data_IF_779131265098
#
_entry.id   IF_779131265098
#
_cell.length_a   1.000
_cell.length_b   1.000
_cell.length_c   1.000
_cell.angle_alpha   90.00
_cell.angle_beta   90.00
_cell.angle_gamma   90.00
#
_symmetry.space_group_name_H-M   'P 1'
#
loop_
_entity.id
_entity.type
_entity.pdbx_description
1 polymer ?
#
# COMPACT_ATOMS: atom_id res chain seq x y z
N UNK A 1 -56.13 -7.18 32.03
CA UNK A 1 -55.91 -7.69 30.92
C UNK A 1 -54.29 -7.75 30.20
N UNK A 2 -52.98 -8.35 30.08
CA UNK A 2 -51.58 -8.14 30.38
C UNK A 2 -51.44 -8.79 28.65
N UNK A 3 -51.02 -7.21 27.84
CA UNK A 3 -50.70 -7.45 25.92
C UNK A 3 -49.02 -8.52 26.71
N UNK A 4 -48.79 -9.28 25.91
CA UNK A 4 -47.53 -10.40 25.73
C UNK A 4 -46.84 -10.13 24.51
N UNK A 5 -46.14 -8.73 24.54
CA UNK A 5 -45.53 -8.34 23.49
C UNK A 5 -44.17 -9.29 23.58
N UNK A 6 -44.16 -10.02 21.54
CA UNK A 6 -42.88 -10.95 21.81
C UNK A 6 -42.64 -10.25 20.63
N UNK A 7 -40.86 -9.50 21.09
CA UNK A 7 -40.16 -8.88 19.85
C UNK A 7 -39.52 -9.81 19.18
N UNK A 8 -39.49 -10.04 18.35
CA UNK A 8 -38.17 -10.93 17.25
C UNK A 8 -37.23 -9.85 16.97
N UNK A 9 -36.04 -10.18 17.61
CA UNK A 9 -34.97 -9.26 17.26
C UNK A 9 -33.91 -10.01 16.28
N UNK A 10 -33.27 -9.49 15.50
CA UNK A 10 -32.51 -10.43 14.44
C UNK A 10 -30.92 -9.95 15.09
N UNK A 11 -30.75 -9.86 16.21
CA UNK A 11 -29.65 -9.20 17.04
C UNK A 11 -28.67 -10.59 16.80
N UNK A 12 -28.68 -11.71 17.04
CA UNK A 12 -27.78 -12.61 16.76
C UNK A 12 -27.44 -13.05 15.31
N UNK A 13 -28.27 -12.40 14.76
CA UNK A 13 -27.29 -12.08 12.60
C UNK A 13 -26.61 -11.04 12.65
N UNK A 14 -26.93 -10.08 13.19
CA UNK A 14 -26.05 -8.87 13.10
C UNK A 14 -24.92 -8.76 14.17
N UNK A 15 -24.90 -9.30 15.24
CA UNK A 15 -23.46 -9.90 15.57
C UNK A 15 -22.58 -10.75 15.48
N UNK A 16 -22.96 -11.88 14.98
CA UNK A 16 -22.19 -12.77 13.63
C UNK A 16 -21.95 -11.70 12.34
N UNK A 17 -22.33 -11.17 12.03
CA UNK A 17 -21.23 -9.98 10.95
C UNK A 17 -20.68 -9.06 11.65
N UNK A 18 -21.28 -8.61 12.61
CA UNK A 18 -20.01 -8.34 12.62
C UNK A 18 -18.44 -9.34 13.43
N UNK A 19 -18.69 -10.34 14.13
CA UNK A 19 -17.73 -10.60 14.40
C UNK A 19 -16.75 -11.05 13.41
N UNK A 20 -17.52 -11.81 11.64
CA UNK A 20 -16.68 -11.91 10.43
C UNK A 20 -16.31 -10.56 9.98
N UNK A 21 -16.79 -9.08 9.92
CA UNK A 21 -15.96 -8.25 9.89
C UNK A 21 -14.46 -7.92 10.49
N UNK A 22 -14.72 -8.21 11.90
CA UNK A 22 -13.59 -8.08 12.57
C UNK A 22 -12.56 -8.85 12.67
N UNK A 23 -12.97 -9.94 11.68
CA UNK A 23 -12.07 -11.35 11.33
C UNK A 23 -11.33 -11.22 9.83
N UNK A 24 -12.03 -10.24 9.23
CA UNK A 24 -11.50 -9.75 7.75
C UNK A 24 -11.23 -8.27 7.72
N UNK A 25 -11.19 -7.24 8.57
CA UNK A 25 -10.38 -6.20 8.81
C UNK A 25 -9.14 -6.55 8.91
N UNK A 26 -8.86 -6.75 9.36
CA UNK A 26 -6.93 -6.81 9.82
C UNK A 26 -6.44 -7.54 8.00
N UNK A 27 -6.97 -8.64 7.46
CA UNK A 27 -6.39 -9.10 6.55
C UNK A 27 -6.38 -8.07 5.52
N UNK A 28 -7.79 -6.76 5.64
CA UNK A 28 -7.86 -5.81 4.68
C UNK A 28 -6.50 -4.72 4.76
N UNK A 29 -6.52 -4.62 6.33
CA UNK A 29 -5.28 -3.36 6.78
C UNK A 29 -4.12 -4.09 6.09
N UNK A 30 -3.65 -5.35 6.42
CA UNK A 30 -2.61 -6.10 5.82
C UNK A 30 -1.94 -5.79 4.43
N UNK A 31 -2.80 -6.02 3.68
CA UNK A 31 -3.11 -6.28 1.97
C UNK A 31 -3.11 -4.33 1.79
N UNK A 32 -3.69 -3.42 2.61
CA UNK A 32 -3.18 -2.29 2.20
C UNK A 32 -2.01 -1.45 2.60
N UNK A 33 -1.40 -2.06 3.83
CA UNK A 33 -0.19 -1.67 3.93
C UNK A 33 0.79 -2.15 2.86
N UNK A 34 0.49 -3.03 2.50
CA UNK A 34 1.21 -3.70 1.16
C UNK A 34 1.58 -3.31 0.13
N UNK A 35 0.08 -2.78 -0.23
CA UNK A 35 -0.07 -1.90 -1.21
C UNK A 35 0.37 -0.74 -1.15
N UNK A 36 0.67 -0.05 -0.35
CA UNK A 36 1.18 1.76 0.20
C UNK A 36 2.86 1.15 0.18
N UNK A 37 3.37 0.29 0.42
CA UNK A 37 4.68 -0.57 0.17
C UNK A 37 5.05 -0.25 -1.36
N UNK A 38 4.49 -0.99 -1.83
CA UNK A 38 4.22 -1.16 -3.52
C UNK A 38 4.33 0.40 -3.81
N UNK A 39 3.54 0.89 -3.92
CA UNK A 39 3.28 2.75 -3.69
C UNK A 39 4.58 3.23 -3.80
N UNK A 40 5.36 3.40 -2.46
CA UNK A 40 6.49 3.50 -2.04
C UNK A 40 7.53 3.11 -2.88
N UNK A 41 7.59 1.92 -3.05
CA UNK A 41 8.75 1.76 -4.29
C UNK A 41 8.90 2.25 -5.64
N UNK A 42 7.44 2.12 -6.32
CA UNK A 42 7.17 2.81 -7.46
C UNK A 42 7.71 4.29 -7.51
N UNK A 43 7.02 5.14 -6.37
CA UNK A 43 7.12 6.62 -6.33
C UNK A 43 9.26 6.64 -5.91
N UNK A 44 9.74 6.08 -4.97
CA UNK A 44 11.35 5.96 -5.24
C UNK A 44 11.70 6.03 -6.69
N UNK A 45 11.45 4.84 -7.07
CA UNK A 45 11.76 4.53 -8.37
C UNK A 45 12.07 5.75 -9.67
N UNK A 46 11.03 5.77 -9.41
CA UNK A 46 10.60 7.03 -10.55
C UNK A 46 10.83 8.47 -9.96
N UNK A 47 11.12 8.75 -8.79
CA UNK A 47 12.10 10.04 -8.26
C UNK A 47 13.35 9.73 -8.58
N UNK A 48 13.67 8.57 -8.50
CA UNK A 48 15.42 8.45 -8.65
C UNK A 48 15.97 8.47 -10.07
N UNK A 49 14.85 7.91 -10.95
CA UNK A 49 15.33 7.95 -12.91
C UNK A 49 14.78 9.29 -13.13
N UNK A 50 14.26 10.28 -12.14
CA UNK A 50 13.89 10.96 -13.20
C UNK A 50 15.03 12.79 -12.16
N UNK A 51 15.96 11.69 -11.86
CA UNK A 51 17.35 12.29 -10.78
C UNK A 51 16.73 13.79 -9.17
N UNK A 52 16.10 12.89 -9.26
CA UNK A 52 15.22 14.08 -7.69
C UNK A 52 14.91 12.68 -6.62
N UNK A 53 15.72 13.46 -5.59
CA UNK A 53 15.88 13.52 -4.13
C UNK A 53 14.17 12.55 -3.26
N UNK A 54 14.79 12.35 -2.40
CA UNK A 54 13.78 12.23 -1.05
C UNK A 54 13.09 13.54 -1.04
N UNK A 55 13.42 14.50 -1.23
CA UNK A 55 13.01 16.09 -0.31
C UNK A 55 12.38 17.38 -1.75
N UNK A 56 12.75 15.84 -2.86
CA UNK A 56 12.01 16.57 -4.07
C UNK A 56 12.77 17.59 -4.53
N UNK A 57 14.14 17.34 -4.51
CA UNK A 57 14.91 18.60 -5.36
C UNK A 57 15.63 17.93 -5.90
N UNK A 58 16.57 18.33 -6.69
CA UNK A 58 17.25 17.32 -7.97
C UNK A 58 18.72 16.82 -7.29
N UNK A 59 19.43 15.93 -8.13
CA UNK A 59 20.70 15.69 -7.36
C UNK A 59 21.82 16.29 -7.53
N UNK A 60 22.48 16.55 -6.73
CA UNK A 60 23.64 17.04 -6.81
C UNK A 60 24.24 16.09 -8.26
N UNK A 61 24.92 17.13 -9.00
CA UNK A 61 25.60 16.94 -10.58
C UNK A 61 27.22 15.52 -9.95
N UNK A 62 27.22 14.94 -10.47
CA UNK A 62 28.38 14.28 -11.20
C UNK A 62 29.89 14.97 -11.14
N UNK A 63 30.98 14.66 -10.68
CA UNK A 63 32.09 15.19 -10.81
C UNK A 63 32.22 15.10 -12.26
N UNK A 64 33.24 16.07 -12.77
CA UNK A 64 33.56 16.24 -14.40
C UNK A 64 34.16 15.00 -14.36
N UNK A 65 35.04 14.30 -13.74
CA UNK A 65 36.34 13.33 -13.89
C UNK A 65 35.33 11.77 -13.98
N UNK A 66 34.02 12.02 -13.39
CA UNK A 66 33.35 10.84 -13.31
C UNK A 66 31.97 10.89 -14.74
N UNK A 67 32.48 12.25 -15.03
CA UNK A 67 31.18 12.64 -16.50
C UNK A 67 31.64 12.24 -18.01
N UNK A 68 33.24 12.36 -17.51
CA UNK A 68 34.20 12.01 -18.73
C UNK A 68 34.47 10.60 -18.90
N UNK A 69 33.98 9.91 -17.68
CA UNK A 69 34.08 8.31 -17.71
C UNK A 69 32.22 8.07 -18.61
N UNK A 70 31.59 8.52 -17.70
CA UNK A 70 30.21 8.17 -18.34
C UNK A 70 30.39 8.46 -19.80
N UNK A 71 31.05 9.85 -20.50
CA UNK A 71 30.71 9.69 -21.96
C UNK A 71 31.33 8.90 -22.45
N UNK A 72 33.18 8.35 -22.43
CA UNK A 72 33.82 7.42 -22.79
C UNK A 72 32.93 6.13 -23.18
N UNK A 73 32.21 5.78 -22.01
CA UNK A 73 31.67 4.39 -22.03
C UNK A 73 30.20 4.70 -22.45
N UNK A 74 29.90 5.53 -23.18
CA UNK A 74 28.35 5.85 -24.02
C UNK A 74 27.07 5.45 -23.31
N UNK A 75 27.59 6.06 -21.42
CA UNK A 75 26.62 5.71 -20.54
C UNK A 75 26.00 7.32 -20.52
N UNK A 76 24.74 7.54 -20.11
CA UNK A 76 23.68 8.82 -20.04
C UNK A 76 24.56 9.49 -18.33
N UNK A 77 24.52 10.79 -19.06
CA UNK A 77 25.00 11.77 -18.07
C UNK A 77 24.46 12.09 -16.90
N UNK A 78 22.81 11.99 -17.01
CA UNK A 78 21.55 12.16 -15.94
C UNK A 78 22.51 11.29 -14.92
N UNK A 79 22.27 12.19 -13.68
CA UNK A 79 21.98 11.62 -12.48
C UNK A 79 20.90 11.14 -12.10
N UNK A 80 20.71 9.76 -12.27
CA UNK A 80 19.88 9.04 -12.26
C UNK A 80 19.66 7.57 -11.44
N UNK A 81 21.28 7.38 -10.95
CA UNK A 81 22.03 6.31 -10.19
C UNK A 81 21.42 5.53 -10.63
N UNK A 82 22.01 4.95 -12.06
CA UNK A 82 21.56 3.80 -12.93
C UNK A 82 22.64 3.30 -13.62
N UNK A 83 24.01 3.34 -12.84
CA UNK A 83 25.22 3.05 -13.57
C UNK A 83 25.10 1.24 -14.28
N UNK A 84 25.04 0.57 -13.69
CA UNK A 84 24.87 -1.13 -13.82
C UNK A 84 23.48 -1.28 -13.87
N UNK A 85 22.45 -0.62 -13.31
CA UNK A 85 21.00 -1.26 -13.20
C UNK A 85 21.10 -1.68 -12.12
N UNK A 86 21.84 -2.23 -11.42
CA UNK A 86 21.54 -3.65 -10.38
C UNK A 86 20.63 -3.00 -9.04
N UNK A 87 21.15 -2.25 -8.83
CA UNK A 87 20.35 -0.98 -7.24
C UNK A 87 18.96 -0.62 -7.73
N UNK A 88 19.07 -0.30 -8.88
CA UNK A 88 17.81 0.55 -9.68
C UNK A 88 16.65 -0.73 -9.89
N UNK A 89 17.57 -1.65 -10.57
CA UNK A 89 16.71 -3.34 -10.97
C UNK A 89 16.15 -3.64 -9.76
N UNK A 90 16.80 -3.54 -8.09
CA UNK A 90 16.47 -3.76 -7.33
C UNK A 90 14.76 -3.07 -6.69
N UNK A 91 15.16 -2.02 -6.94
CA UNK A 91 13.25 -1.26 -6.55
C UNK A 91 12.18 -1.99 -7.11
N UNK A 92 11.85 -3.02 -6.73
CA UNK A 92 10.51 -3.92 -6.99
C UNK A 92 9.88 -4.27 -6.18
N UNK A 93 8.44 -4.74 -6.32
CA UNK A 93 7.62 -5.04 -5.40
C UNK A 93 7.77 -6.00 -3.91
N UNK A 94 9.37 -6.78 -4.16
CA UNK A 94 9.60 -8.12 -3.66
C UNK A 94 10.59 -7.31 -2.87
N UNK A 95 10.99 -5.89 -2.93
CA UNK A 95 11.45 -4.62 -1.16
C UNK A 95 10.35 -5.23 -0.18
N UNK A 96 9.32 -5.02 -0.49
CA UNK A 96 8.04 -4.90 0.47
C UNK A 96 8.07 -6.34 1.33
N UNK A 97 8.68 -6.10 2.64
CA UNK A 97 8.66 -7.61 3.22
C UNK A 97 7.65 -7.25 4.32
N UNK A 98 6.72 -8.19 4.76
CA UNK A 98 6.09 -8.15 5.92
C UNK A 98 6.96 -8.56 7.42
N UNK A 99 6.57 -7.37 8.08
CA UNK A 99 7.80 -7.28 9.44
C UNK A 99 6.84 -7.56 10.45
N UNK A 100 5.28 -7.50 10.87
CA UNK A 100 4.26 -7.60 11.81
C UNK A 100 3.16 -7.36 11.56
N UNK A 101 2.33 -7.34 12.26
CA UNK A 101 1.04 -7.17 12.50
C UNK A 101 0.33 -5.37 11.72
N UNK A 102 0.21 -5.16 10.54
CA UNK A 102 0.11 -4.17 9.68
C UNK A 102 1.06 -3.20 9.37
N UNK A 103 2.48 -4.03 9.55
CA UNK A 103 3.71 -3.34 9.08
C UNK A 103 4.31 -4.33 8.19
N UNK A 104 5.17 -3.42 7.12
CA UNK A 104 6.26 -3.70 6.29
C UNK A 104 7.38 -2.88 6.59
N UNK A 105 8.34 -3.50 5.86
CA UNK A 105 9.26 -2.60 5.68
C UNK A 105 10.01 -2.95 4.01
N UNK A 106 10.59 -2.11 3.95
CA UNK A 106 11.47 -2.06 2.40
C UNK A 106 12.81 -2.03 2.52
N UNK A 107 13.32 -3.21 2.14
CA UNK A 107 15.15 -3.54 2.64
C UNK A 107 15.61 -4.17 0.73
N UNK A 108 16.77 -3.91 0.61
CA UNK A 108 17.30 -4.64 -0.68
C UNK A 108 17.15 -5.49 0.16
N UNK A 109 17.72 -6.69 -0.96
CA UNK A 109 17.83 -8.26 -0.29
C UNK A 109 19.27 -8.68 -0.38
N UNK A 110 20.18 -7.77 -1.70
CA UNK A 110 21.51 -8.57 -1.57
C UNK A 110 22.63 -7.37 -1.00
N UNK A 111 23.69 -7.64 -0.57
CA UNK A 111 24.88 -7.13 -0.01
C UNK A 111 25.29 -5.45 -1.22
N UNK A 112 25.75 -6.36 -2.34
CA UNK A 112 25.90 -5.04 -3.58
C UNK A 112 25.08 -4.16 -3.54
N UNK A 113 24.17 -4.80 -3.11
CA UNK A 113 22.80 -3.29 -3.58
C UNK A 113 22.37 -2.50 -1.69
N UNK A 114 22.70 -3.23 -1.08
CA UNK A 114 22.72 -2.40 0.11
C UNK A 114 24.26 -1.39 0.25
N UNK A 115 25.33 -1.80 -0.32
CA UNK A 115 26.06 -1.16 -0.01
C UNK A 115 26.12 -0.01 -1.42
N UNK A 116 25.98 0.06 -2.95
CA UNK A 116 25.44 1.25 -3.32
C UNK A 116 24.82 1.74 -3.12
N UNK A 117 23.32 1.01 -2.31
CA UNK A 117 22.52 2.08 -1.40
C UNK A 117 23.15 3.15 -0.68
N UNK A 118 23.69 2.48 0.04
CA UNK A 118 24.56 2.97 1.95
C UNK A 118 25.15 3.83 1.16
N UNK A 119 26.28 4.15 0.14
CA UNK A 119 27.21 4.42 -0.56
C UNK A 119 26.77 6.33 -1.04
N UNK A 120 25.36 5.98 -1.85
CA UNK A 120 24.46 7.04 -2.20
C UNK A 120 24.00 7.86 -1.28
N UNK A 121 23.55 7.27 -0.40
CA UNK A 121 22.40 7.62 0.60
C UNK A 121 23.52 8.36 1.80
N UNK A 122 24.40 8.07 2.13
CA UNK A 122 24.91 8.31 3.64
C UNK A 122 26.67 8.98 3.14
N UNK A 123 27.30 7.96 2.10
CA UNK A 123 29.00 7.97 2.48
C UNK A 123 29.44 9.20 1.27
N UNK A 124 28.70 8.93 0.06
CA UNK A 124 29.47 10.38 -1.04
C UNK A 124 29.04 11.30 -0.58
N UNK A 125 30.08 12.18 -1.06
CA UNK A 125 30.00 14.09 -0.85
C UNK A 125 29.98 14.07 -2.26
N UNK A 126 28.51 14.60 -3.32
CA UNK A 126 27.45 15.24 -1.99
C UNK A 126 26.24 14.12 -2.20
N UNK A 127 25.93 13.78 -0.72
CA UNK A 127 24.98 12.77 -0.98
C UNK A 127 24.08 12.92 -1.49
N UNK A 128 23.46 11.67 -1.98
CA UNK A 128 22.01 11.40 -3.33
C UNK A 128 21.30 10.94 -2.37
N UNK A 129 20.28 11.36 -1.65
CA UNK A 129 19.14 11.00 -0.58
C UNK A 129 18.23 10.47 -1.68
N UNK A 130 18.49 9.09 -2.22
CA UNK A 130 17.08 8.89 -3.13
C UNK A 130 16.22 7.94 -2.25
N UNK A 131 16.53 7.11 -1.39
CA UNK A 131 15.65 5.99 0.00
C UNK A 131 14.85 6.25 0.64
N UNK A 132 13.81 6.40 0.80
CA UNK A 132 12.97 6.95 2.05
C UNK A 132 11.71 7.83 1.40
N UNK A 133 11.08 8.74 2.25
CA UNK A 133 10.36 9.27 2.18
C UNK A 133 10.03 11.03 2.39
N UNK A 134 9.21 11.52 2.26
CA UNK A 134 8.76 12.77 2.80
C UNK A 134 7.37 13.37 2.90
N UNK A 135 6.87 14.46 3.48
CA UNK A 135 5.59 14.30 4.22
C UNK A 135 4.67 14.59 2.89
N UNK A 136 5.47 14.93 1.61
CA UNK A 136 4.02 14.78 0.06
C UNK A 136 3.87 13.62 -0.25
N UNK A 137 4.93 12.77 -0.14
CA UNK A 137 5.18 11.05 -0.22
C UNK A 137 4.55 10.83 0.61
N UNK A 138 4.35 10.63 1.93
CA UNK A 138 3.55 10.04 2.96
C UNK A 138 2.33 10.70 2.64
N UNK A 139 2.00 12.08 2.17
CA UNK A 139 0.67 12.09 2.07
C UNK A 139 -0.21 11.15 0.66
N UNK A 140 0.71 10.75 -0.45
CA UNK A 140 0.75 9.84 -1.85
C UNK A 140 -0.21 8.61 -1.27
N UNK A 141 1.02 8.08 -0.22
CA UNK A 141 0.59 6.72 0.11
C UNK A 141 -0.44 6.01 1.19
N UNK A 142 -0.61 7.57 1.56
CA UNK A 142 -1.54 7.02 3.00
C UNK A 142 -3.05 7.23 1.90
N UNK A 143 -3.41 8.99 0.96
CA UNK A 143 -4.48 8.56 -0.03
C UNK A 143 -4.51 6.79 -0.78
N UNK A 144 -3.34 6.47 -1.28
CA UNK A 144 -3.16 5.35 -1.76
C UNK A 144 -3.87 3.88 -0.85
N UNK A 145 -3.52 4.12 0.64
CA UNK A 145 -3.98 3.15 1.33
C UNK A 145 -5.33 2.93 1.51
N UNK A 146 -6.33 4.61 2.04
CA UNK A 146 -7.44 4.94 2.48
C UNK A 146 -8.32 4.44 1.39
N UNK A 147 -7.94 4.80 -0.13
CA UNK A 147 -8.79 4.01 -1.06
C UNK A 147 -8.59 2.74 -1.95
N UNK A 148 -7.95 2.24 -0.66
CA UNK A 148 -7.54 0.45 -1.08
C UNK A 148 -8.95 -0.24 0.10
N UNK A 149 -8.43 0.36 1.53
CA UNK A 149 -9.18 0.06 2.41
C UNK A 149 -10.92 0.14 2.46
N UNK A 150 -10.97 1.39 1.88
CA UNK A 150 -12.73 2.27 1.57
C UNK A 150 -13.33 0.95 0.28
N UNK A 151 -12.56 0.69 -0.72
CA UNK A 151 -12.71 -0.16 -1.75
C UNK A 151 -13.06 -1.73 -1.33
N UNK A 152 -12.52 -1.94 -0.40
CA UNK A 152 -12.56 -3.39 0.14
C UNK A 152 -13.41 -3.37 1.46
N UNK A 153 -13.90 -2.17 1.91
CA UNK A 153 -15.29 -2.13 3.25
C UNK A 153 -16.05 -2.03 2.18
N UNK A 154 -16.11 -1.16 1.14
CA UNK A 154 -17.48 -1.64 0.21
C UNK A 154 -17.88 -2.62 -0.15
N UNK A 155 -17.12 -3.43 -0.45
CA UNK A 155 -17.51 -4.70 -1.26
C UNK A 155 -18.02 -5.63 0.19
N UNK A 156 -17.16 -5.45 1.19
CA UNK A 156 -18.21 -5.91 2.43
C UNK A 156 -19.74 -5.27 2.66
N UNK A 157 -19.63 -4.32 2.28
CA UNK A 157 -21.12 -3.55 2.75
C UNK A 157 -22.03 -3.94 1.80
N UNK A 158 -21.58 -4.07 0.66
CA UNK A 158 -22.45 -4.82 -0.70
C UNK A 158 -22.67 -6.23 -0.28
N UNK A 159 -22.17 -7.12 -0.46
CA UNK A 159 -21.82 -8.25 0.12
C UNK A 159 -23.32 -8.51 1.30
N UNK A 160 -23.06 -7.38 2.49
CA UNK A 160 -24.15 -7.46 3.38
C UNK A 160 -25.53 -6.96 3.42
N UNK A 161 -24.95 -6.09 1.99
CA UNK A 161 -26.69 -5.73 1.51
C UNK A 161 -27.55 -6.76 0.78
N UNK A 162 -26.29 -7.34 -0.30
CA UNK A 162 -26.76 -8.48 -1.19
C UNK A 162 -26.76 -9.89 -0.21
N UNK A 163 -26.68 -10.54 0.84
CA UNK A 163 -27.50 -11.16 1.85
C UNK A 163 -28.56 -10.93 2.95
N UNK A 164 -28.66 -9.95 2.90
CA UNK A 164 -29.95 -9.38 3.79
C UNK A 164 -30.89 -9.26 2.76
N UNK A 165 -30.63 -9.17 1.29
CA UNK A 165 -32.28 -8.96 0.36
C UNK A 165 -32.80 -10.24 -0.25
N UNK A 166 -31.57 -11.28 -0.27
CA UNK A 166 -31.84 -12.55 -0.34
C UNK A 166 -32.73 -13.31 0.67
N UNK A 167 -32.19 -13.16 2.04
CA UNK A 167 -32.94 -13.48 3.20
C UNK A 167 -34.25 -12.90 3.35
N UNK A 168 -34.24 -11.98 2.86
CA UNK A 168 -35.86 -11.18 2.84
C UNK A 168 -36.89 -11.75 1.79
N UNK A 169 -36.05 -11.98 -0.04
CA UNK A 169 -36.32 -12.32 -0.43
C UNK A 169 -37.39 -13.74 -0.53
N UNK A 170 -36.45 -14.61 0.04
CA UNK A 170 -36.73 -15.91 0.42
C UNK A 170 -37.62 -16.21 1.83
N UNK A 171 -37.60 -14.89 2.47
CA UNK A 171 -38.85 -15.89 3.17
C UNK A 171 -40.32 -16.07 2.62
N UNK A 172 -40.62 -16.86 3.39
CA UNK A 172 -42.34 -17.15 2.58
C UNK A 172 -43.13 -16.72 2.97
N UNK A 173 -43.79 -15.55 2.15
CA UNK A 173 -44.65 -14.30 2.81
C UNK A 173 -46.11 -15.80 3.23
N UNK A 174 -46.15 -16.04 4.88
CA UNK A 174 -47.25 -16.43 5.39
C UNK A 174 -47.61 -15.49 5.71
N UNK A 175 -48.95 -14.87 4.95
CA UNK A 175 -49.78 -14.15 5.44
C UNK A 175 -51.08 -15.02 5.77
N UNK A 176 -50.73 -15.23 7.25
CA UNK A 176 -52.13 -15.48 7.99
C UNK A 176 -53.04 -14.75 8.02
N UNK A 177 -53.91 -14.78 6.80
CA UNK A 177 -55.25 -13.53 6.92
C UNK A 177 -56.05 -14.53 8.14
N UNK A 178 -56.11 -14.40 9.14
CA UNK A 178 -57.15 -14.93 10.42
C UNK A 178 -58.66 -14.26 9.93
N UNK A 179 -59.60 -14.93 8.97
CA UNK A 179 -61.16 -14.42 9.18
C UNK A 179 -61.56 -15.45 10.60
N UNK A 180 -62.48 -14.11 10.78
CA UNK A 180 -63.12 -13.95 12.16
C UNK A 180 -64.64 -14.69 11.62
#
# INVERSE_FOLDING_TARGET
MAVNLNIKTNSKQVSAKFKKFGAVLPRIIDKGVKQAGFQLVAIIREKTKKGIDIRSRRFAPYSEGYLKKLQRENKPTAVDLFYTGTMMGALTPSMVKKTGKHKVTLAFSWEEEIEKAFFNQVTNEPQREFFGFNTKTEKIINKAFNRFVEKELQKFKLWVQEKILHQIYYLPFLVYLAQV
#
